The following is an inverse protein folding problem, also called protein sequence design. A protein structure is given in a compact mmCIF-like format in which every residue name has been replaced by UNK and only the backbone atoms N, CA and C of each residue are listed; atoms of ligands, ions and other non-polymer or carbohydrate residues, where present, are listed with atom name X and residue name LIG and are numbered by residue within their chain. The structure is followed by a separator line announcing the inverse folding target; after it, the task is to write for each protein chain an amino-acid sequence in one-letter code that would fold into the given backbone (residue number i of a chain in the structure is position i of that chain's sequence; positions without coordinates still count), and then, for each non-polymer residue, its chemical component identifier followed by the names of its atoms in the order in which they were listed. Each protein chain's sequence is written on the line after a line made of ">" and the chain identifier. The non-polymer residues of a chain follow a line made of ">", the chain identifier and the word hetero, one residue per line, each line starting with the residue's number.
data_IF_067818022733
#
_entry.id   IF_067818022733
#
_cell.length_a   1.000
_cell.length_b   1.000
_cell.length_c   1.000
_cell.angle_alpha   90.00
_cell.angle_beta   90.00
_cell.angle_gamma   90.00
#
_symmetry.space_group_name_H-M   'P 1'
#
loop_
_entity.id
_entity.type
_entity.pdbx_description
1 polymer ?
#
# COMPACT_ATOMS: atom_id res chain seq x y z
N UNK A 1 19.88 -2.55 -0.20
CA UNK A 1 21.01 -1.19 -0.49
C UNK A 1 22.37 -1.03 -1.72
N UNK A 2 23.04 -1.85 -1.31
CA UNK A 2 24.48 -2.13 -1.66
C UNK A 2 24.21 -2.75 -3.02
N UNK A 3 23.40 -3.64 -3.28
CA UNK A 3 23.39 -3.84 -4.75
C UNK A 3 22.54 -3.31 -5.57
N UNK A 4 21.91 -1.55 -5.23
CA UNK A 4 21.64 -1.15 -6.27
C UNK A 4 20.07 -1.24 -6.09
N UNK A 5 19.09 -1.52 -5.26
CA UNK A 5 18.03 -1.54 -4.63
C UNK A 5 17.41 -0.35 -4.58
N UNK A 6 16.44 0.51 -5.96
CA UNK A 6 16.21 1.71 -5.80
C UNK A 6 14.71 1.91 -5.00
N UNK A 7 14.06 1.15 -5.04
CA UNK A 7 12.59 0.71 -4.20
C UNK A 7 12.61 -0.09 -3.48
N UNK A 8 11.74 -0.14 -2.57
CA UNK A 8 11.52 -1.22 -1.81
C UNK A 8 9.97 -1.09 -1.24
N UNK A 9 9.54 -2.42 -1.51
CA UNK A 9 7.97 -2.70 -1.21
C UNK A 9 7.89 -3.44 0.50
N UNK A 10 7.71 -2.73 1.48
CA UNK A 10 7.25 -3.07 2.97
C UNK A 10 5.99 -4.22 3.31
N UNK A 11 6.01 -4.33 3.67
CA UNK A 11 4.90 -5.16 4.50
C UNK A 11 4.77 -5.56 5.72
N UNK A 12 4.00 -5.78 6.64
CA UNK A 12 3.67 -6.73 7.88
C UNK A 12 4.81 -5.65 8.97
N UNK A 13 3.87 -5.35 10.17
CA UNK A 13 5.19 -4.69 11.47
C UNK A 13 4.34 -3.24 11.35
N UNK A 14 5.16 -2.38 11.69
CA UNK A 14 5.38 -0.82 11.72
C UNK A 14 6.32 -0.34 10.40
N UNK A 15 5.61 0.62 9.49
CA UNK A 15 6.13 1.16 8.46
C UNK A 15 7.22 2.19 9.08
N UNK A 16 7.16 2.27 10.22
CA UNK A 16 8.33 3.57 11.15
C UNK A 16 9.60 2.56 11.33
N UNK A 17 9.86 1.44 11.41
CA UNK A 17 10.58 0.73 11.68
C UNK A 17 11.82 0.61 10.55
N UNK A 18 11.67 0.89 9.35
CA UNK A 18 12.70 0.60 8.32
C UNK A 18 12.55 1.95 7.29
N UNK A 19 11.78 2.89 7.13
CA UNK A 19 11.24 3.89 6.05
C UNK A 19 12.41 4.92 6.25
N UNK A 20 12.38 5.68 7.41
CA UNK A 20 13.44 6.64 8.31
C UNK A 20 15.37 6.11 7.17
N UNK A 21 15.41 4.93 7.85
CA UNK A 21 16.83 4.35 7.48
C UNK A 21 17.02 4.49 5.69
N UNK A 22 15.71 3.98 5.25
CA UNK A 22 15.57 3.80 3.68
C UNK A 22 15.55 5.19 2.83
N UNK A 23 14.93 5.87 3.40
CA UNK A 23 14.66 7.13 2.86
C UNK A 23 16.13 8.21 3.03
N UNK A 24 16.92 8.17 4.54
CA UNK A 24 18.04 8.86 4.12
C UNK A 24 19.07 8.20 3.02
N UNK A 25 19.03 7.22 2.48
CA UNK A 25 19.75 6.21 1.58
C UNK A 25 19.01 6.29 -0.07
N UNK A 26 18.33 7.26 -0.04
CA UNK A 26 17.84 7.71 -0.86
C UNK A 26 16.43 6.69 -1.78
N UNK A 27 16.47 5.48 -1.39
CA UNK A 27 15.06 4.07 -1.86
C UNK A 27 13.60 4.99 -1.55
N UNK A 28 13.06 4.66 -2.54
CA UNK A 28 11.69 4.65 -2.55
C UNK A 28 11.31 3.93 -1.78
N UNK A 29 10.19 4.15 -0.79
CA UNK A 29 9.56 3.42 0.04
C UNK A 29 7.97 3.23 -0.30
N UNK A 30 7.43 1.81 -0.64
CA UNK A 30 6.57 1.90 -0.74
C UNK A 30 5.78 0.97 0.49
N UNK A 31 4.82 0.74 1.16
CA UNK A 31 4.19 -0.08 2.49
C UNK A 31 2.80 -0.77 1.86
N UNK A 32 3.08 -2.01 2.48
CA UNK A 32 1.64 -2.80 2.18
C UNK A 32 0.74 -2.24 3.28
N UNK A 33 -0.90 -1.94 3.31
CA UNK A 33 -1.49 -1.57 4.05
C UNK A 33 -3.47 -2.17 3.79
N UNK A 34 -3.86 -2.77 5.03
CA UNK A 34 -4.73 -3.76 4.93
C UNK A 34 -6.22 -2.57 5.42
N UNK A 35 -5.98 -1.36 5.99
CA UNK A 35 -6.80 -0.33 6.79
C UNK A 35 -6.72 1.21 6.21
N UNK A 36 -7.52 1.98 6.71
CA UNK A 36 -7.13 3.39 6.22
C UNK A 36 -6.27 3.59 7.69
N UNK A 37 -6.48 3.18 9.12
CA UNK A 37 -5.85 3.70 9.95
C UNK A 37 -4.04 3.29 9.29
N UNK A 38 -3.77 2.11 9.10
CA UNK A 38 -3.00 2.05 8.48
C UNK A 38 -1.95 2.44 7.38
N UNK A 39 -2.69 3.00 6.65
CA UNK A 39 -2.50 4.07 5.47
C UNK A 39 -2.17 5.37 6.57
N UNK A 40 -3.04 5.91 7.04
CA UNK A 40 -2.02 7.14 7.96
C UNK A 40 -0.81 7.30 8.39
N UNK A 41 -1.06 6.06 9.33
CA UNK A 41 0.62 5.60 10.05
C UNK A 41 1.48 5.49 8.58
N UNK A 42 1.38 4.84 7.61
CA UNK A 42 2.58 4.82 6.68
C UNK A 42 2.97 6.12 6.02
N UNK A 43 1.84 7.16 5.96
CA UNK A 43 2.07 8.14 5.52
C UNK A 43 2.88 9.80 6.85
N UNK A 44 2.45 9.28 7.91
CA UNK A 44 3.45 9.48 9.22
C UNK A 44 4.49 8.81 9.21
N UNK A 45 5.33 8.30 8.96
CA UNK A 45 5.91 7.44 8.58
C UNK A 45 7.37 8.07 7.56
N UNK A 46 6.43 8.29 6.16
CA UNK A 46 7.19 9.04 5.32
C UNK A 46 7.51 8.21 4.10
N UNK A 47 6.46 7.14 3.70
CA UNK A 47 6.42 6.65 2.80
C UNK A 47 6.17 7.30 1.69
N UNK A 48 6.52 6.54 0.80
CA UNK A 48 6.47 7.48 -0.73
C UNK A 48 5.36 7.26 -1.57
N UNK A 49 4.68 5.99 -1.05
CA UNK A 49 3.55 5.30 -2.11
C UNK A 49 2.84 4.66 -1.00
N UNK A 50 1.36 3.93 -0.77
CA UNK A 50 0.64 2.88 -0.13
C UNK A 50 -0.09 1.63 -1.40
N UNK A 51 0.63 1.10 -0.48
CA UNK A 51 -0.30 -0.48 -1.26
C UNK A 51 -1.69 -0.64 -0.56
N UNK A 52 -3.14 -0.53 -1.13
CA UNK A 52 -4.29 -0.77 -0.24
C UNK A 52 -4.19 -2.16 -0.48
N UNK A 53 -4.04 -3.18 -0.04
CA UNK A 53 -4.04 -4.82 -0.12
C UNK A 53 -5.48 -5.43 0.58
N UNK A 54 -6.47 -5.91 -0.69
CA UNK A 54 -7.57 -6.33 -0.21
C UNK A 54 -7.70 -7.93 0.59
N UNK A 55 -8.25 -8.15 0.90
CA UNK A 55 -8.59 -9.81 1.70
C UNK A 55 -8.96 -11.01 0.50
N UNK A 56 -8.89 -10.50 -0.68
CA UNK A 56 -9.10 -10.93 -1.85
C UNK A 56 -7.17 -11.36 -2.43
N UNK A 57 -6.32 -10.60 -1.98
CA UNK A 57 -5.01 -11.25 -2.17
C UNK A 57 -4.71 -12.83 -1.78
N UNK A 58 -4.29 -12.87 -2.77
CA UNK A 58 -3.57 -14.23 -2.57
C UNK A 58 -2.19 -14.68 -1.39
N UNK A 59 -1.51 -15.47 -0.99
CA UNK A 59 -1.30 -15.41 0.38
C UNK A 59 -1.81 -15.27 1.61
N UNK A 60 -0.25 -14.50 2.16
CA UNK A 60 -0.32 -14.11 3.74
C UNK A 60 -1.34 -12.23 3.25
N UNK A 61 -2.51 -12.51 3.99
CA UNK A 61 -3.35 -10.91 4.03
C UNK A 61 -3.05 -11.02 6.02
N UNK A 62 -3.82 -9.53 5.64
CA UNK A 62 -3.59 -8.57 7.01
C UNK A 62 -5.23 -9.20 7.75
N UNK A 63 -4.99 -9.05 9.25
CA UNK A 63 -6.31 -9.67 9.81
C UNK A 63 -7.58 -8.93 9.72
N UNK A 64 -7.75 -7.68 9.35
CA UNK A 64 -8.88 -7.66 8.37
C UNK A 64 -9.22 -8.14 7.28
N UNK A 65 -10.63 -8.65 7.28
CA UNK A 65 -11.59 -9.16 6.15
C UNK A 65 -11.62 -8.34 5.15
N UNK A 66 -10.68 -6.89 4.80
CA UNK A 66 -11.75 -6.24 4.24
C UNK A 66 -11.62 -6.54 2.48
N UNK A 67 -12.89 -6.55 1.96
CA UNK A 67 -12.45 -6.62 0.62
C UNK A 67 -12.10 -5.63 -0.48
N UNK A 68 -11.26 -5.65 -1.56
CA UNK A 68 -10.93 -4.56 -2.24
C UNK A 68 -11.49 -3.40 -2.57
N UNK A 69 -12.89 -4.00 -3.40
CA UNK A 69 -13.83 -2.79 -3.80
C UNK A 69 -14.21 -1.74 -2.32
N UNK A 70 -13.97 -2.11 -1.18
CA UNK A 70 -14.27 -1.31 0.48
C UNK A 70 -13.86 -0.72 0.97
N UNK A 71 -12.32 -1.50 0.70
CA UNK A 71 -10.62 -0.94 1.14
C UNK A 71 -10.12 0.16 0.25
N UNK A 72 -10.34 0.22 -0.86
CA UNK A 72 -10.10 1.38 -1.58
C UNK A 72 -10.30 2.63 -1.55
N UNK A 73 -11.67 2.92 -1.80
CA UNK A 73 -12.09 4.24 -1.28
C UNK A 73 -11.31 4.73 0.68
N UNK A 74 -11.53 3.62 1.55
CA UNK A 74 -11.86 4.23 2.78
C UNK A 74 -10.39 4.26 2.67
N UNK A 75 -9.35 3.65 2.05
CA UNK A 75 -7.42 4.21 1.68
C UNK A 75 -7.49 5.64 1.22
N UNK A 76 -8.28 5.43 -0.25
CA UNK A 76 -7.77 6.68 -0.78
C UNK A 76 -8.12 7.65 0.15
N UNK A 77 -9.44 7.39 1.05
CA UNK A 77 -10.07 9.04 1.75
C UNK A 77 -9.17 9.66 3.04
N UNK A 78 -8.05 8.16 3.15
CA UNK A 78 -7.17 8.63 4.31
C UNK A 78 -5.67 9.53 4.17
N UNK A 79 -5.54 9.13 2.45
CA UNK A 79 -3.79 9.63 2.12
C UNK A 79 -4.24 10.41 0.93
N UNK A 80 -3.20 11.32 0.62
CA UNK A 80 -3.09 11.69 -0.71
C UNK A 80 -1.70 11.20 -1.14
N UNK A 81 -1.38 10.24 -1.04
CA UNK A 81 0.27 9.48 -1.10
C UNK A 81 -0.45 8.89 -2.65
N UNK A 82 0.50 8.56 -3.68
CA UNK A 82 0.17 7.16 -4.86
C UNK A 82 -0.46 6.24 -4.37
N UNK A 83 -1.38 5.62 -4.94
CA UNK A 83 -2.26 4.73 -3.98
C UNK A 83 -2.08 3.50 -5.53
N UNK A 84 -1.80 2.21 -4.53
CA UNK A 84 -1.69 0.99 -5.81
C UNK A 84 -2.57 0.02 -5.44
N UNK A 85 -4.01 -0.56 -5.83
CA UNK A 85 -4.32 -1.78 -5.56
C UNK A 85 -3.81 -2.97 -5.86
N UNK A 86 -3.93 -3.79 -4.42
CA UNK A 86 -4.24 -5.26 -4.83
C UNK A 86 -5.03 -6.02 -4.17
N UNK A 87 -5.40 -7.27 -4.94
CA UNK A 87 -6.15 -8.12 -4.30
C UNK A 87 -7.37 -8.43 -5.03
N UNK A 88 -7.45 -9.31 -6.21
CA UNK A 88 -8.66 -10.14 -6.40
C UNK A 88 -8.16 -9.32 -7.89
N UNK A 89 -7.43 -8.71 -8.49
CA UNK A 89 -7.82 -7.71 -9.99
C UNK A 89 -7.16 -8.64 -10.78
N UNK A 90 -7.94 -9.34 -11.38
CA UNK A 90 -7.63 -10.54 -12.62
C UNK A 90 -8.34 -10.04 -13.95
N UNK A 91 -8.83 -8.91 -14.59
CA UNK A 91 -9.24 -8.56 -15.53
C UNK A 91 -8.76 -7.34 -15.70
N UNK A 92 -9.00 -6.93 -17.39
CA UNK A 92 -8.74 -5.10 -17.42
C UNK A 92 -10.19 -4.61 -16.70
N UNK A 93 -11.74 -4.96 -16.80
CA UNK A 93 -12.55 -4.28 -15.91
C UNK A 93 -12.21 -4.23 -14.20
N UNK A 94 -11.36 -4.99 -13.87
CA UNK A 94 -11.22 -5.01 -12.53
C UNK A 94 -10.75 -3.70 -12.28
N UNK A 95 -9.06 -3.30 -12.87
CA UNK A 95 -8.03 -2.69 -12.72
C UNK A 95 -8.65 -1.26 -13.30
N UNK A 96 -10.11 -1.00 -14.08
CA UNK A 96 -10.60 0.21 -14.14
C UNK A 96 -11.16 0.79 -12.86
N UNK A 97 -12.01 -0.59 -12.47
CA UNK A 97 -12.57 -0.09 -11.57
C UNK A 97 -12.03 0.28 -10.22
N UNK A 98 -10.70 -0.62 -9.73
CA UNK A 98 -9.86 -0.07 -9.36
C UNK A 98 -9.60 1.29 -9.42
N UNK A 99 -9.16 1.67 -10.47
CA UNK A 99 -8.86 3.30 -10.46
C UNK A 99 -9.62 4.10 -10.55
N UNK A 100 -10.93 3.69 -10.45
CA UNK A 100 -12.24 4.62 -10.52
C UNK A 100 -12.57 5.13 -8.81
N UNK A 101 -11.87 4.01 -8.49
CA UNK A 101 -11.63 4.23 -6.50
C UNK A 101 -11.13 4.75 -6.27
N UNK A 102 -9.79 5.38 -6.95
CA UNK A 102 -8.83 6.01 -6.73
C UNK A 102 -7.49 5.69 -6.44
N UNK A 103 -6.86 4.26 -7.08
CA UNK A 103 -5.97 3.52 -7.56
C UNK A 103 -5.30 4.66 -8.68
N UNK A 104 -3.47 4.56 -8.38
CA UNK A 104 -3.45 5.26 -9.70
C UNK A 104 -2.26 4.13 -10.76
#
# INVERSE_FOLDING_TARGET
>A
VEEGVNIVFTSAGSPAKWTGWLKERGVTVVHVVSSSRFAMKAEEAGVDAVVAEGFEAGGHNGREETTTLCLMPAVRAATTLPLIAAGGIATGEAMLAARVLGAE
#
